data_IF_009303367122
#
_entry.id   IF_009303367122
#
_cell.length_a   1.000
_cell.length_b   1.000
_cell.length_c   1.000
_cell.angle_alpha   90.00
_cell.angle_beta   90.00
_cell.angle_gamma   90.00
#
_symmetry.space_group_name_H-M   'P 1'
#
loop_
_entity.id
_entity.type
_entity.pdbx_description
1 polymer ?
#
# COMPACT_ATOMS: atom_id res chain seq x y z
N UNK A 1 -11.22 3.58 21.77
CA UNK A 1 -10.54 4.27 20.35
C UNK A 1 -10.12 2.89 19.59
N UNK A 2 -10.34 2.21 18.23
CA UNK A 2 -9.10 1.26 17.76
C UNK A 2 -8.69 1.62 16.80
N UNK A 3 -7.06 1.35 15.89
CA UNK A 3 -6.50 1.61 15.60
C UNK A 3 -5.95 0.00 15.04
N UNK A 4 -6.16 0.13 13.64
CA UNK A 4 -5.63 -0.80 12.86
C UNK A 4 -3.06 -0.39 12.49
N UNK A 5 -3.04 -1.02 13.15
CA UNK A 5 -1.53 -0.99 13.03
C UNK A 5 -1.01 -1.62 11.78
N UNK A 6 -1.54 -2.31 10.68
CA UNK A 6 -0.88 -2.63 9.56
C UNK A 6 -2.14 -2.91 8.70
N UNK A 7 -2.14 -2.08 7.35
CA UNK A 7 -2.70 -1.82 6.41
C UNK A 7 -2.30 -1.24 4.91
N UNK A 8 -2.84 -1.40 3.85
CA UNK A 8 -2.72 -1.33 2.27
C UNK A 8 -3.22 -1.18 1.85
N UNK A 9 -2.84 0.28 1.20
CA UNK A 9 -3.70 0.90 -0.17
C UNK A 9 -2.98 1.13 -1.07
N UNK A 10 -3.81 0.42 -2.24
CA UNK A 10 -3.59 0.83 -3.58
C UNK A 10 -4.33 0.92 -4.84
N UNK A 11 -3.85 2.07 -5.73
CA UNK A 11 -4.44 1.89 -6.70
C UNK A 11 -4.58 0.96 -8.04
N UNK A 12 -3.15 0.34 -8.09
CA UNK A 12 -3.39 -1.00 -8.81
C UNK A 12 -2.35 -2.16 -8.67
N UNK A 13 -2.52 -3.13 -8.90
CA UNK A 13 -1.50 -3.88 -8.91
C UNK A 13 -0.90 -4.36 -10.79
N UNK A 14 0.37 -3.77 -10.48
CA UNK A 14 0.55 -4.19 -12.19
C UNK A 14 2.19 -4.60 -12.31
N UNK A 15 2.48 -4.95 -11.36
CA UNK A 15 4.22 -5.63 -11.56
C UNK A 15 4.43 -6.56 -11.51
N UNK A 16 5.76 -6.50 -11.58
CA UNK A 16 6.36 -8.16 -11.49
C UNK A 16 7.66 -8.68 -10.77
N UNK A 17 7.83 -9.78 -10.01
CA UNK A 17 8.63 -10.51 -9.16
C UNK A 17 9.00 -11.41 -10.29
N UNK A 18 10.63 -11.25 -10.18
CA UNK A 18 11.49 -12.47 -10.76
C UNK A 18 11.13 -12.82 -12.33
N UNK A 19 10.80 -12.00 -13.07
CA UNK A 19 10.27 -11.50 -14.15
C UNK A 19 8.73 -12.34 -14.42
N UNK A 20 7.94 -12.58 -13.27
CA UNK A 20 6.35 -12.88 -13.55
C UNK A 20 5.47 -12.16 -13.54
N UNK A 21 4.41 -11.98 -13.99
CA UNK A 21 3.18 -10.54 -13.36
C UNK A 21 2.66 -11.19 -12.37
N UNK A 22 2.50 -9.56 -11.63
CA UNK A 22 1.69 -9.72 -10.40
C UNK A 22 0.53 -8.35 -11.04
N UNK A 23 -0.68 -9.25 -11.05
CA UNK A 23 -1.85 -8.51 -11.65
C UNK A 23 -3.11 -8.47 -11.00
N UNK A 24 -3.91 -7.25 -10.01
CA UNK A 24 -5.24 -7.38 -9.94
C UNK A 24 -6.06 -7.94 -10.62
N UNK A 25 -7.33 -8.98 -10.55
CA UNK A 25 -8.09 -8.91 -11.34
C UNK A 25 -9.76 -9.03 -10.70
N UNK A 26 -10.60 -9.15 -11.29
CA UNK A 26 -11.80 -9.08 -10.74
C UNK A 26 -12.02 -9.89 -9.34
N UNK A 27 -12.88 -9.48 -8.54
CA UNK A 27 -13.38 -10.17 -7.46
C UNK A 27 -12.56 -10.67 -6.17
N UNK A 28 -11.44 -9.70 -5.98
CA UNK A 28 -9.99 -10.28 -5.69
C UNK A 28 -9.74 -11.35 -5.82
N UNK A 29 -9.38 -11.65 -7.02
CA UNK A 29 -8.39 -12.54 -7.90
C UNK A 29 -7.46 -11.55 -8.42
N UNK A 30 -6.00 -12.24 -8.20
CA UNK A 30 -5.06 -11.89 -8.96
C UNK A 30 -4.01 -12.89 -10.02
N UNK A 31 -3.34 -12.63 -11.04
CA UNK A 31 -2.26 -13.21 -11.46
C UNK A 31 -1.28 -12.93 -10.21
N UNK A 32 -0.33 -14.16 -9.51
CA UNK A 32 0.71 -14.04 -8.50
C UNK A 32 1.60 -15.09 -8.98
N UNK A 33 2.91 -14.68 -9.75
CA UNK A 33 3.73 -15.08 -9.81
C UNK A 33 3.65 -16.24 -11.39
N UNK A 34 2.70 -15.44 -11.97
CA UNK A 34 1.94 -16.01 -13.30
C UNK A 34 0.71 -17.17 -13.25
N UNK A 35 0.25 -17.44 -12.26
CA UNK A 35 -0.76 -18.24 -11.75
C UNK A 35 -1.89 -17.58 -10.56
N UNK A 36 -3.04 -17.66 -11.41
CA UNK A 36 -4.15 -17.09 -10.64
C UNK A 36 -4.80 -17.85 -9.81
N UNK A 37 -4.76 -16.55 -8.83
CA UNK A 37 -5.07 -17.63 -6.99
C UNK A 37 -6.05 -16.41 -6.43
N UNK A 38 -6.71 -16.62 -5.37
CA UNK A 38 -7.82 -15.64 -4.74
C UNK A 38 -7.12 -15.47 -3.55
N UNK A 39 -6.51 -13.94 -3.84
CA UNK A 39 -5.63 -13.01 -3.12
C UNK A 39 -5.97 -12.09 -2.06
N UNK A 40 -7.25 -11.51 -2.15
CA UNK A 40 -7.85 -10.73 -1.36
C UNK A 40 -9.29 -10.98 -1.31
N UNK A 41 -9.95 -10.52 -0.50
CA UNK A 41 -11.22 -10.90 -0.36
C UNK A 41 -12.24 -10.61 -1.87
N UNK A 42 -13.36 -11.56 -2.15
CA UNK A 42 -13.77 -11.12 -3.03
C UNK A 42 -14.76 -10.17 -3.47
N UNK A 43 -15.37 -9.28 -2.19
CA UNK A 43 -16.02 -8.05 -1.98
C UNK A 43 -15.08 -6.88 -2.79
N UNK A 44 -13.55 -6.95 -2.98
CA UNK A 44 -12.64 -5.85 -3.72
C UNK A 44 -13.12 -6.64 -5.11
N UNK A 45 -14.18 -5.51 -6.12
CA UNK A 45 -14.45 -6.25 -6.72
C UNK A 45 -13.45 -6.01 -7.92
N UNK A 46 -13.29 -4.84 -8.06
CA UNK A 46 -12.19 -4.34 -9.37
C UNK A 46 -10.72 -4.43 -9.11
N UNK A 47 -10.14 -4.84 -7.50
CA UNK A 47 -8.72 -5.28 -7.72
C UNK A 47 -7.83 -3.97 -6.99
N UNK A 48 -8.74 -2.73 -6.70
CA UNK A 48 -8.41 -1.65 -5.90
C UNK A 48 -8.55 -1.69 -4.47
N UNK A 49 -7.87 -0.85 -3.52
CA UNK A 49 -8.25 -0.82 -2.62
C UNK A 49 -8.18 0.42 -2.29
N UNK A 50 -8.61 1.21 -2.30
CA UNK A 50 -8.35 2.94 -2.30
C UNK A 50 -8.54 3.21 -0.77
N UNK A 51 -8.38 4.83 -0.31
CA UNK A 51 -8.53 4.98 1.27
C UNK A 51 -10.26 5.33 0.78
N UNK A 52 -10.97 5.67 0.49
CA UNK A 52 -11.81 5.64 0.53
C UNK A 52 -12.98 4.47 0.54
N UNK A 53 -12.50 3.51 0.04
CA UNK A 53 -12.85 1.90 0.08
C UNK A 53 -12.51 1.81 1.89
N UNK A 54 -11.51 2.17 2.34
CA UNK A 54 -10.63 1.44 2.75
C UNK A 54 -11.63 2.12 4.26
N UNK A 55 -11.73 3.31 4.04
CA UNK A 55 -12.72 4.22 5.03
C UNK A 55 -14.04 3.89 5.04
N UNK A 56 -14.54 2.85 4.10
CA UNK A 56 -15.85 2.73 4.34
C UNK A 56 -15.99 1.41 5.38
N UNK A 57 -15.10 0.66 5.00
CA UNK A 57 -14.58 -0.62 5.88
C UNK A 57 -14.34 0.20 7.56
N UNK A 58 -13.60 0.83 7.35
CA UNK A 58 -13.32 1.55 9.02
C UNK A 58 -14.51 2.26 9.45
N UNK A 59 -15.21 3.02 9.37
CA UNK A 59 -16.61 3.18 9.73
C UNK A 59 -17.26 2.10 10.13
N UNK A 60 -17.40 1.54 9.28
CA UNK A 60 -18.46 0.06 8.94
C UNK A 60 -17.97 -0.71 10.38
N UNK A 61 -16.26 -0.58 10.82
CA UNK A 61 -16.01 -1.86 11.87
C UNK A 61 -15.81 -0.43 12.71
N UNK A 62 -16.24 0.38 13.03
CA UNK A 62 -15.71 1.30 13.96
C UNK A 62 -14.05 1.27 14.17
N UNK A 63 -13.01 1.48 13.41
CA UNK A 63 -12.19 1.74 13.35
C UNK A 63 -11.58 3.41 12.94
N UNK A 64 -10.44 3.54 14.38
CA UNK A 64 -10.33 5.01 14.36
C UNK A 64 -9.24 5.98 13.12
N UNK A 65 -8.07 4.74 12.99
CA UNK A 65 -7.40 5.11 12.51
C UNK A 65 -6.50 3.50 11.81
N UNK A 66 -5.87 4.16 10.83
CA UNK A 66 -5.16 2.70 10.02
C UNK A 66 -3.58 3.74 10.08
N UNK A 67 -2.44 2.94 10.46
CA UNK A 67 -1.01 2.43 9.57
C UNK A 67 -1.36 2.07 8.61
N UNK A 68 -0.78 3.38 7.44
CA UNK A 68 -0.60 2.30 6.08
C UNK A 68 0.34 2.05 5.56
N UNK A 69 1.21 0.93 5.73
CA UNK A 69 2.19 0.66 5.05
C UNK A 69 2.43 0.32 3.39
N UNK A 70 3.31 -0.18 2.68
CA UNK A 70 3.23 -0.53 1.48
C UNK A 70 3.90 -1.75 1.35
N UNK A 71 3.56 -2.66 0.13
CA UNK A 71 4.13 -3.62 -0.64
C UNK A 71 4.57 -3.54 -1.52
N UNK A 72 5.70 -4.37 -1.78
CA UNK A 72 6.48 -4.70 -3.14
C UNK A 72 5.51 -5.01 -4.56
N UNK A 73 4.20 -5.79 -3.80
CA UNK A 73 3.72 -6.13 -5.00
C UNK A 73 2.45 -5.39 -5.51
N UNK A 74 2.73 -4.19 -4.86
CA UNK A 74 1.74 -3.21 -5.26
C UNK A 74 2.17 -1.79 -5.92
N UNK A 75 3.87 -2.53 -5.96
CA UNK A 75 4.61 -1.22 -6.08
C UNK A 75 5.00 0.13 -5.38
N UNK A 76 5.94 0.95 -5.94
CA UNK A 76 5.80 2.01 -5.03
C UNK A 76 4.68 2.76 -5.45
N UNK A 77 3.81 3.45 -4.03
CA UNK A 77 3.00 4.47 -4.16
C UNK A 77 3.26 5.62 -3.12
N UNK A 78 4.16 6.04 -2.77
CA UNK A 78 4.48 7.28 -2.50
C UNK A 78 3.80 8.67 -3.00
N UNK A 79 3.19 8.42 -3.96
CA UNK A 79 2.95 10.13 -4.64
C UNK A 79 1.23 9.42 -3.65
N UNK A 80 0.43 8.48 -4.24
CA UNK A 80 -0.86 8.11 -3.72
C UNK A 80 -0.76 8.29 -2.36
N UNK A 81 0.08 7.68 -1.49
CA UNK A 81 0.12 8.23 -0.03
C UNK A 81 0.14 9.24 0.71
N UNK A 82 1.11 9.83 -0.30
CA UNK A 82 1.01 11.56 0.23
C UNK A 82 -0.22 12.22 0.04
N UNK A 83 -0.90 11.80 -1.16
CA UNK A 83 -1.94 12.90 -1.24
C UNK A 83 -2.84 11.95 -0.15
N UNK A 84 -2.90 10.71 0.09
CA UNK A 84 -4.12 10.25 1.23
C UNK A 84 -3.60 10.88 2.77
N UNK A 85 -2.38 10.72 2.93
CA UNK A 85 -1.78 11.47 3.89
C UNK A 85 -2.50 12.65 4.16
N UNK A 86 -2.83 13.58 3.13
CA UNK A 86 -2.84 15.33 3.16
C UNK A 86 -4.39 14.97 3.38
N UNK A 87 -5.27 14.48 2.78
CA UNK A 87 -6.53 14.89 2.42
C UNK A 87 -7.32 13.66 3.75
N UNK A 88 -6.67 12.49 4.70
CA UNK A 88 -7.29 12.41 5.37
C UNK A 88 -6.15 12.08 7.08
N UNK A 89 -5.98 13.50 7.69
CA UNK A 89 -4.50 13.75 8.20
C UNK A 89 -4.58 12.58 9.47
N UNK A 90 -5.76 12.52 10.04
CA UNK A 90 -6.44 12.16 11.44
C UNK A 90 -7.16 10.41 11.10
N UNK A 91 -7.04 10.13 9.78
CA UNK A 91 -7.48 8.35 9.72
C UNK A 91 -6.50 7.51 9.11
N UNK A 92 -5.17 8.25 8.49
CA UNK A 92 -4.28 7.45 7.78
C UNK A 92 -2.57 7.71 8.38
N UNK A 93 -2.23 7.55 9.05
CA UNK A 93 -0.38 7.36 9.06
C UNK A 93 -0.11 6.54 8.29
N UNK A 94 0.61 7.04 6.86
CA UNK A 94 1.60 6.63 5.37
C UNK A 94 2.31 7.01 6.28
N UNK A 95 3.48 5.79 5.08
CA UNK A 95 4.51 4.89 5.47
C UNK A 95 5.39 5.20 3.84
N UNK A 96 6.16 5.96 3.56
CA UNK A 96 6.77 5.93 2.26
C UNK A 96 7.63 4.56 2.22
N UNK A 97 8.16 4.42 1.26
CA UNK A 97 8.66 2.97 0.53
C UNK A 97 9.83 3.54 -0.21
N UNK A 98 10.92 3.27 0.31
CA UNK A 98 12.47 3.48 -0.33
C UNK A 98 13.17 1.98 -0.88
N UNK A 99 14.18 1.86 -1.52
CA UNK A 99 14.66 0.83 -1.81
C UNK A 99 16.20 1.15 -1.22
N UNK A 100 16.51 0.27 -0.36
CA UNK A 100 17.28 0.80 0.64
C UNK A 100 18.92 -0.23 -0.14
N UNK A 101 19.11 -0.77 -1.10
CA UNK A 101 20.06 -1.42 -2.12
C UNK A 101 20.17 -0.43 -3.47
N UNK A 102 19.50 1.04 -3.17
CA UNK A 102 20.07 2.15 -4.35
C UNK A 102 20.98 3.10 -3.46
N UNK A 103 22.06 3.63 -4.34
CA UNK A 103 22.80 4.96 -3.59
C UNK A 103 21.62 6.02 -3.27
N UNK A 104 21.56 6.96 -2.63
CA UNK A 104 20.82 7.99 -1.85
C UNK A 104 19.26 7.64 -1.61
N UNK A 105 19.28 6.33 -0.75
CA UNK A 105 18.36 5.65 -0.40
C UNK A 105 17.88 6.86 1.14
N UNK A 106 18.87 7.35 1.61
CA UNK A 106 18.85 7.59 2.80
C UNK A 106 18.36 9.16 2.97
N UNK A 107 18.76 9.58 1.83
CA UNK A 107 18.00 10.98 1.66
C UNK A 107 16.58 11.17 1.08
N UNK A 108 16.26 10.41 0.19
CA UNK A 108 15.06 9.33 -0.39
C UNK A 108 14.38 9.27 1.10
N UNK A 109 14.59 9.10 2.01
CA UNK A 109 14.06 8.34 3.55
C UNK A 109 13.52 9.47 3.39
N UNK A 110 14.75 11.14 4.05
CA UNK A 110 14.51 11.55 4.75
C UNK A 110 13.20 13.23 4.49
N UNK A 111 13.37 12.91 2.83
CA UNK A 111 12.70 13.53 1.95
C UNK A 111 11.46 13.27 1.95
N UNK A 112 11.00 11.94 1.98
CA UNK A 112 9.74 11.69 2.14
C UNK A 112 8.88 11.72 3.66
N UNK A 113 9.84 11.98 4.43
CA UNK A 113 9.47 12.27 6.00
C UNK A 113 9.32 13.55 6.16
N UNK A 114 10.20 14.70 5.32
CA UNK A 114 10.01 16.19 4.80
C UNK A 114 8.47 16.12 4.83
N UNK A 115 8.04 15.16 3.83
CA UNK A 115 6.65 15.54 3.02
C UNK A 115 5.46 15.35 3.74
N UNK A 116 5.81 14.57 5.02
CA UNK A 116 4.69 14.56 5.99
C UNK A 116 4.59 13.05 6.24
N UNK A 117 5.41 11.91 6.04
CA UNK A 117 5.30 10.63 5.78
C UNK A 117 5.18 10.28 7.70
N UNK A 118 4.37 8.97 7.90
CA UNK A 118 5.15 8.90 9.26
C UNK A 118 6.45 8.10 9.67
N UNK A 119 6.05 6.88 8.57
CA UNK A 119 7.74 6.50 9.07
C UNK A 119 7.88 5.88 7.34
N UNK A 120 8.92 5.17 7.65
CA UNK A 120 9.78 4.38 6.62
C UNK A 120 9.88 2.55 6.16
N UNK A 121 8.59 2.25 5.11
CA UNK A 121 9.33 0.87 4.71
C UNK A 121 10.34 0.70 4.04
N UNK A 122 10.66 -0.78 3.92
CA UNK A 122 11.53 -1.23 3.56
C UNK A 122 11.17 -1.86 2.18
N UNK A 123 11.81 -1.40 0.63
CA UNK A 123 11.09 -2.80 0.09
C UNK A 123 12.56 -3.74 -0.04
N UNK A 124 12.18 -4.77 0.72
CA UNK A 124 12.77 -6.34 0.42
C UNK A 124 12.84 -6.63 -0.82
N UNK A 125 14.23 -6.35 -1.39
CA UNK A 125 14.55 -7.39 -2.44
C UNK A 125 14.77 -8.46 -1.62
N UNK A 126 14.38 -9.75 -2.21
CA UNK A 126 14.61 -10.78 -2.38
C UNK A 126 15.46 -11.44 -3.34
N UNK A 127 16.81 -11.70 -2.60
CA UNK A 127 17.50 -12.54 -3.16
C UNK A 127 17.24 -13.56 -4.11
#
# INVERSE_FOLDING_TARGET
MIIDAHSHLWLKQDTSWDGKPIRSLKNGRSIFLGEEVQMIPPFIIDGRNTAEVFLSNMDYAQVSAAVVVQEFIDGIQNDYLAEVQCQYPNRFLTCGMVDYLKDGFCEEAVALMDHGFKGIEDRKSVE
#
